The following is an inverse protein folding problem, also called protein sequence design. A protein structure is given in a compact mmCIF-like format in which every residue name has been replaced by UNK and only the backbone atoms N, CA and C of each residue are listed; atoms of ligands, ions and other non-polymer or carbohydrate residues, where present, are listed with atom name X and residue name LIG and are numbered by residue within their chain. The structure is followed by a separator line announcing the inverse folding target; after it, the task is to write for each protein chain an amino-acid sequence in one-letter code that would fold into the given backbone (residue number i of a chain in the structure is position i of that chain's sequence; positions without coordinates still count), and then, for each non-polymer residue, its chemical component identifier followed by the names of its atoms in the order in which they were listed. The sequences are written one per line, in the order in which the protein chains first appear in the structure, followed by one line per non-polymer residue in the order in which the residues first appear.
data_IF_770708497695
#
_entry.id   IF_770708497695
#
_cell.length_a   1.000
_cell.length_b   1.000
_cell.length_c   1.000
_cell.angle_alpha   90.00
_cell.angle_beta   90.00
_cell.angle_gamma   90.00
#
_symmetry.space_group_name_H-M   'P 1'
#
loop_
_entity.id
_entity.type
_entity.pdbx_description
1 polymer ?
#
# COMPACT_ATOMS: atom_id res chain seq x y z
N UNK A 1 23.00 9.13 22.84
CA UNK A 1 24.31 9.93 22.15
C UNK A 1 23.78 10.51 21.33
N UNK A 2 24.20 12.13 21.38
CA UNK A 2 23.76 13.11 20.31
C UNK A 2 24.68 12.55 18.72
N UNK A 3 24.35 12.23 17.86
CA UNK A 3 25.59 12.56 16.86
C UNK A 3 25.00 13.53 15.59
N UNK A 4 25.54 13.34 14.47
CA UNK A 4 25.43 14.51 13.19
C UNK A 4 25.38 13.09 12.21
N UNK A 5 24.33 12.49 11.73
CA UNK A 5 24.11 11.71 10.49
C UNK A 5 24.54 12.50 8.91
N UNK A 6 25.75 12.13 8.40
CA UNK A 6 26.24 12.91 7.17
C UNK A 6 24.86 12.09 6.41
N UNK A 7 23.40 13.03 5.52
CA UNK A 7 22.96 12.61 4.43
C UNK A 7 23.36 12.41 2.96
N UNK A 8 24.50 13.43 2.52
CA UNK A 8 24.90 13.49 1.27
C UNK A 8 24.65 14.74 0.99
N UNK A 9 25.24 15.30 -0.26
CA UNK A 9 25.33 16.47 -0.68
C UNK A 9 25.05 17.74 0.30
N UNK A 10 26.17 17.54 1.53
CA UNK A 10 25.92 18.77 2.14
C UNK A 10 25.10 18.64 3.09
N UNK A 11 23.94 17.53 3.33
CA UNK A 11 23.22 18.02 4.60
C UNK A 11 23.46 17.01 5.31
N UNK A 12 23.13 17.60 6.65
CA UNK A 12 23.45 16.49 7.90
C UNK A 12 22.24 16.64 9.15
N UNK A 13 21.77 15.11 9.20
CA UNK A 13 21.04 15.70 10.47
C UNK A 13 21.15 15.50 11.86
N UNK A 14 21.30 16.35 12.89
CA UNK A 14 21.51 16.35 13.65
C UNK A 14 20.23 15.86 15.12
N UNK A 15 20.55 14.44 15.69
CA UNK A 15 20.12 14.32 16.60
C UNK A 15 20.48 14.51 18.24
N UNK A 16 19.32 15.20 18.47
CA UNK A 16 19.81 15.45 20.17
C UNK A 16 18.47 15.03 21.11
N UNK A 17 19.22 14.78 22.36
CA UNK A 17 18.32 14.28 23.41
C UNK A 17 18.42 12.84 23.85
N UNK A 18 19.14 11.58 22.71
CA UNK A 18 19.21 10.48 22.59
C UNK A 18 20.45 9.61 24.05
N UNK A 19 19.40 9.26 25.23
CA UNK A 19 19.84 8.68 26.22
C UNK A 19 20.67 6.94 25.88
N UNK A 20 21.10 6.75 26.62
CA UNK A 20 21.72 5.09 26.58
C UNK A 20 20.80 4.03 26.52
N UNK A 21 19.44 4.43 26.98
CA UNK A 21 18.21 3.55 26.84
C UNK A 21 17.60 3.38 25.60
N UNK A 22 17.74 4.43 24.42
CA UNK A 22 16.65 4.28 23.42
C UNK A 22 17.42 3.47 21.87
N UNK A 23 18.41 2.77 21.70
CA UNK A 23 18.41 1.24 21.06
C UNK A 23 19.75 1.75 20.23
N UNK A 24 20.10 0.85 19.49
CA UNK A 24 20.97 1.59 18.38
C UNK A 24 20.58 1.73 17.03
N UNK A 25 20.60 2.97 16.43
CA UNK A 25 19.78 3.36 14.94
C UNK A 25 20.92 2.29 13.78
N UNK A 26 19.85 1.88 12.95
CA UNK A 26 20.64 1.21 12.16
C UNK A 26 20.43 1.83 10.97
N UNK A 27 21.28 2.60 10.38
CA UNK A 27 21.69 3.23 9.07
C UNK A 27 21.37 2.53 7.75
N UNK A 28 20.64 2.18 6.85
CA UNK A 28 20.71 1.36 5.39
C UNK A 28 20.68 2.38 4.77
N UNK A 29 21.64 1.85 3.68
CA UNK A 29 21.47 3.04 2.21
C UNK A 29 21.69 1.84 1.31
N UNK A 30 20.32 2.00 0.78
CA UNK A 30 19.76 1.08 -0.24
C UNK A 30 18.90 2.00 -1.09
N UNK A 31 18.77 2.29 -2.56
CA UNK A 31 18.41 3.22 -3.85
C UNK A 31 18.66 4.41 -3.59
N UNK A 32 19.84 5.03 -3.16
CA UNK A 32 20.13 6.51 -2.95
C UNK A 32 19.41 6.88 -1.83
N UNK A 33 18.60 6.75 -1.35
CA UNK A 33 17.69 6.87 -0.27
C UNK A 33 18.65 6.40 1.64
N UNK A 34 18.80 7.29 2.81
CA UNK A 34 18.87 6.98 3.59
C UNK A 34 17.77 6.47 4.91
N UNK A 35 17.91 5.25 5.21
CA UNK A 35 16.83 4.45 6.06
C UNK A 35 17.16 5.02 7.20
N UNK A 36 16.57 5.08 8.46
CA UNK A 36 17.31 5.36 9.46
C UNK A 36 16.13 4.62 10.67
N UNK A 37 16.52 3.18 10.93
CA UNK A 37 15.63 2.59 11.67
C UNK A 37 16.30 2.75 13.17
N UNK A 38 15.11 2.79 14.29
CA UNK A 38 15.12 2.65 15.34
C UNK A 38 15.66 1.04 15.91
N UNK A 39 16.41 0.70 15.96
CA UNK A 39 16.68 -0.63 16.73
C UNK A 39 16.94 -1.02 18.20
N UNK A 40 15.85 -1.53 18.47
CA UNK A 40 16.04 -1.24 20.27
C UNK A 40 16.93 -2.32 20.60
N UNK A 41 17.48 -1.75 21.45
CA UNK A 41 18.82 -2.74 22.41
C UNK A 41 18.18 -3.85 22.87
N UNK A 42 19.13 -4.76 21.62
CA UNK A 42 19.73 -6.10 22.47
C UNK A 42 19.38 -5.94 24.34
N UNK A 43 18.18 -6.59 25.38
CA UNK A 43 18.60 -6.81 26.56
C UNK A 43 19.33 -7.85 26.61
N UNK A 44 20.30 -7.67 27.34
CA UNK A 44 20.51 -9.07 28.58
C UNK A 44 19.64 -9.85 29.14
N UNK A 45 19.65 -11.15 28.98
CA UNK A 45 18.92 -12.25 29.19
C UNK A 45 18.99 -11.60 30.97
N UNK A 46 17.83 -10.92 31.76
CA UNK A 46 17.77 -11.01 32.65
C UNK A 46 17.60 -12.30 33.51
N UNK A 47 18.56 -12.45 34.84
CA UNK A 47 18.21 -13.60 35.49
C UNK A 47 16.64 -14.00 35.86
N UNK A 48 15.93 -15.20 35.82
CA UNK A 48 14.46 -15.06 36.10
C UNK A 48 14.23 -14.38 37.76
N UNK A 49 13.49 -13.51 37.41
CA UNK A 49 12.89 -12.56 38.39
C UNK A 49 11.71 -13.81 38.09
N UNK A 50 10.92 -14.16 38.77
CA UNK A 50 9.75 -15.03 38.93
C UNK A 50 8.61 -13.90 38.24
N UNK A 51 8.07 -13.52 37.25
CA UNK A 51 7.00 -12.72 37.21
C UNK A 51 6.25 -11.84 37.55
N UNK A 52 6.09 -10.69 38.39
CA UNK A 52 4.96 -10.14 38.79
C UNK A 52 4.47 -10.15 37.76
N UNK A 53 3.35 -10.81 37.65
CA UNK A 53 1.98 -10.65 36.56
C UNK A 53 1.73 -10.04 35.75
N UNK A 54 2.18 -10.27 34.52
CA UNK A 54 1.20 -9.00 33.56
C UNK A 54 0.08 -9.61 33.74
N UNK A 55 -0.74 -8.60 34.36
CA UNK A 55 -2.16 -8.55 34.71
C UNK A 55 -3.50 -8.71 33.43
N UNK A 56 -2.98 -9.20 32.46
CA UNK A 56 -4.14 -9.38 31.38
C UNK A 56 -5.61 -9.61 32.17
N UNK A 57 -6.17 -9.15 32.19
CA UNK A 57 -7.21 -9.10 32.46
C UNK A 57 -8.34 -9.81 31.54
N UNK A 58 -9.12 -10.78 31.40
CA UNK A 58 -9.72 -11.15 30.37
C UNK A 58 -11.13 -10.99 31.32
N UNK A 59 -12.25 -10.44 30.12
CA UNK A 59 -13.46 -10.17 31.30
C UNK A 59 -14.38 -10.83 29.95
N UNK A 60 -15.08 -11.40 29.85
CA UNK A 60 -16.16 -11.71 29.02
C UNK A 60 -17.42 -10.81 29.23
N UNK A 61 -18.17 -10.00 28.26
CA UNK A 61 -18.91 -9.09 27.82
C UNK A 61 -20.01 -9.20 26.99
N UNK A 62 -20.87 -8.05 27.64
CA UNK A 62 -22.05 -8.23 26.23
C UNK A 62 -21.95 -7.86 25.13
N UNK A 63 -22.24 -8.89 23.90
CA UNK A 63 -22.22 -8.10 22.63
C UNK A 63 -22.94 -6.55 22.52
N UNK A 64 -22.38 -6.36 21.98
CA UNK A 64 -22.98 -4.65 21.26
C UNK A 64 -23.38 -4.62 19.84
N UNK A 65 -22.73 -5.45 19.18
CA UNK A 65 -23.04 -5.53 17.86
C UNK A 65 -23.44 -7.54 17.49
N UNK A 66 -24.90 -7.33 16.67
CA UNK A 66 -25.31 -8.45 16.85
C UNK A 66 -24.83 -9.32 15.54
N UNK A 67 -24.29 -10.89 15.90
CA UNK A 67 -23.87 -11.81 14.49
C UNK A 67 -24.93 -12.30 14.14
N UNK A 68 -24.71 -12.40 12.61
CA UNK A 68 -25.93 -12.82 11.59
C UNK A 68 -26.41 -14.30 12.04
N UNK A 69 -26.98 -14.45 12.76
CA UNK A 69 -27.80 -15.27 13.36
C UNK A 69 -27.26 -16.45 14.44
N UNK A 70 -25.93 -16.34 15.00
CA UNK A 70 -25.29 -16.95 15.86
C UNK A 70 -25.00 -16.88 17.23
N UNK A 71 -25.17 -17.73 18.24
CA UNK A 71 -24.33 -17.24 19.21
C UNK A 71 -23.46 -16.53 19.21
N UNK A 72 -23.43 -15.28 20.23
CA UNK A 72 -22.29 -14.10 19.59
C UNK A 72 -21.12 -14.17 21.05
N UNK A 73 -20.01 -14.01 20.88
CA UNK A 73 -19.30 -13.98 22.31
C UNK A 73 -18.68 -12.54 22.01
N UNK A 74 -18.53 -11.89 23.41
CA UNK A 74 -17.62 -10.81 23.78
C UNK A 74 -17.19 -11.20 24.61
N UNK A 75 -15.28 -10.41 24.38
CA UNK A 75 -14.45 -10.23 25.91
C UNK A 75 -13.65 -8.72 25.76
N UNK A 76 -13.34 -8.44 26.95
CA UNK A 76 -12.14 -7.09 27.03
C UNK A 76 -11.39 -7.83 27.72
N UNK A 77 -9.85 -7.96 27.62
CA UNK A 77 -8.54 -7.86 27.52
C UNK A 77 -8.34 -6.84 28.00
N UNK A 78 -7.62 -6.36 29.32
CA UNK A 78 -6.76 -5.09 29.95
C UNK A 78 -5.75 -5.56 30.47
N UNK A 79 -4.43 -4.57 29.86
CA UNK A 79 -3.51 -4.40 30.18
C UNK A 79 -3.19 -3.67 31.50
N UNK A 80 -3.91 -4.00 32.97
CA UNK A 80 -3.47 -3.18 34.57
C UNK A 80 -2.27 -2.90 34.33
N UNK A 81 -1.13 -3.78 33.86
CA UNK A 81 0.22 -2.97 33.62
C UNK A 81 0.78 -2.08 33.00
N UNK A 82 2.25 -1.94 33.09
CA UNK A 82 3.06 -0.67 32.62
C UNK A 82 3.72 -1.93 31.34
N UNK A 83 4.13 -2.81 31.30
CA UNK A 83 4.83 -3.47 30.37
C UNK A 83 3.57 -4.85 29.30
N UNK A 84 3.85 -4.65 27.95
CA UNK A 84 3.29 -5.32 27.32
C UNK A 84 3.17 -6.87 27.81
N UNK A 85 1.55 -7.31 26.95
CA UNK A 85 1.05 -8.30 27.68
C UNK A 85 0.20 -9.39 26.84
N UNK A 86 -0.18 -10.56 26.73
CA UNK A 86 -0.56 -10.76 26.19
C UNK A 86 -1.61 -11.81 26.50
N UNK A 87 -3.13 -11.86 26.22
CA UNK A 87 -4.00 -12.79 25.90
C UNK A 87 -4.73 -13.11 24.45
N UNK A 88 -5.40 -14.55 24.39
CA UNK A 88 -6.05 -14.74 23.57
C UNK A 88 -7.35 -14.03 23.26
N UNK A 89 -8.02 -13.47 21.88
CA UNK A 89 -9.16 -12.56 21.78
C UNK A 89 -9.73 -13.58 21.01
N UNK A 90 -9.22 -15.10 20.66
CA UNK A 90 -10.23 -16.03 19.77
C UNK A 90 -9.85 -17.06 20.32
N UNK A 91 -10.86 -17.77 20.84
CA UNK A 91 -10.54 -19.69 20.90
C UNK A 91 -11.34 -20.10 20.56
N UNK A 92 -11.39 -20.76 19.76
CA UNK A 92 -12.38 -21.53 18.69
C UNK A 92 -12.41 -22.64 18.71
N UNK A 93 -11.40 -23.37 20.53
CA UNK A 93 -10.79 -24.84 20.48
C UNK A 93 -11.50 -25.90 20.09
N UNK A 94 -13.11 -25.84 19.88
CA UNK A 94 -14.48 -26.43 20.16
C UNK A 94 -14.33 -26.95 18.26
N UNK A 95 -13.72 -26.34 17.34
CA UNK A 95 -14.86 -26.57 15.73
C UNK A 95 -13.13 -26.45 15.03
N UNK A 96 -12.27 -25.58 14.94
CA UNK A 96 -10.99 -25.05 14.35
C UNK A 96 -9.80 -25.70 14.93
N UNK A 97 -9.19 -24.96 16.32
CA UNK A 97 -8.55 -25.27 16.94
C UNK A 97 -7.98 -23.61 16.63
N UNK A 98 -8.52 -22.73 15.72
CA UNK A 98 -7.70 -21.32 15.74
C UNK A 98 -7.62 -20.75 17.36
N UNK A 99 -6.37 -19.67 17.57
CA UNK A 99 -5.84 -19.62 18.36
C UNK A 99 -5.42 -17.95 18.14
N UNK A 100 -5.97 -16.91 18.26
CA UNK A 100 -5.75 -15.45 17.71
C UNK A 100 -5.55 -14.72 19.24
N UNK A 101 -4.05 -14.50 19.45
CA UNK A 101 -3.16 -13.60 20.39
C UNK A 101 -3.51 -12.34 20.33
N UNK A 102 -3.51 -11.18 21.37
CA UNK A 102 -3.12 -9.71 21.43
C UNK A 102 -2.46 -9.59 22.30
N UNK A 103 -0.97 -9.13 22.40
CA UNK A 103 -0.41 -8.45 23.04
C UNK A 103 -0.56 -6.90 22.93
N UNK A 104 -0.99 -6.20 23.97
CA UNK A 104 -1.37 -5.25 24.74
C UNK A 104 -0.19 -4.15 25.37
N UNK A 105 0.06 -2.94 24.89
CA UNK A 105 1.14 -1.92 25.64
C UNK A 105 0.22 -1.98 27.46
N UNK A 106 1.13 -1.52 27.55
CA UNK A 106 0.43 -1.06 29.68
C UNK A 106 -0.77 0.32 29.28
N UNK A 107 -1.86 -0.08 30.01
CA UNK A 107 -2.70 0.81 30.12
C UNK A 107 -3.98 0.89 28.96
N UNK A 108 -3.66 -0.14 27.96
CA UNK A 108 -4.66 -0.24 27.04
C UNK A 108 -5.55 -1.36 27.20
N UNK A 109 -7.06 -1.00 26.50
CA UNK A 109 -8.05 -2.31 26.69
C UNK A 109 -8.37 -3.19 25.19
N UNK A 110 -8.83 -3.91 24.87
CA UNK A 110 -9.06 -4.28 23.61
C UNK A 110 -10.60 -5.13 23.85
N UNK A 111 -11.57 -4.30 23.44
CA UNK A 111 -12.57 -5.40 22.85
C UNK A 111 -12.86 -6.21 22.03
N UNK A 112 -12.83 -7.87 21.91
CA UNK A 112 -12.96 -8.98 20.81
C UNK A 112 -14.57 -9.17 21.00
N UNK A 113 -15.04 -9.17 19.94
CA UNK A 113 -16.64 -9.47 19.71
C UNK A 113 -16.97 -10.18 18.24
N UNK A 114 -17.79 -10.91 18.15
CA UNK A 114 -18.15 -11.90 17.21
C UNK A 114 -18.69 -13.39 17.43
N UNK A 115 -18.94 -13.75 16.44
CA UNK A 115 -19.55 -15.42 16.38
C UNK A 115 -18.78 -16.25 17.22
N UNK A 116 -19.64 -17.02 17.99
CA UNK A 116 -18.64 -18.39 18.92
C UNK A 116 -17.99 -19.32 18.12
N UNK A 117 -18.36 -19.61 16.78
CA UNK A 117 -17.61 -20.51 16.07
C UNK A 117 -17.26 -19.82 14.57
N UNK A 118 -16.10 -20.46 14.27
CA UNK A 118 -15.82 -20.26 12.60
C UNK A 118 -16.69 -20.63 11.71
N UNK A 119 -16.66 -19.98 10.77
CA UNK A 119 -17.84 -19.49 9.64
C UNK A 119 -17.71 -19.80 7.98
N UNK A 120 -18.12 -20.19 7.26
CA UNK A 120 -17.97 -20.30 6.35
C UNK A 120 -18.15 -19.13 5.28
N UNK A 121 -16.95 -18.56 4.25
CA UNK A 121 -17.30 -17.73 3.68
C UNK A 121 -18.77 -16.79 3.53
N UNK A 122 -19.96 -17.52 3.41
CA UNK A 122 -21.07 -16.89 2.87
C UNK A 122 -21.93 -15.96 4.59
N UNK A 123 -21.28 -16.61 5.76
CA UNK A 123 -22.03 -16.31 6.93
C UNK A 123 -20.51 -15.32 7.50
N UNK A 124 -19.54 -15.52 7.18
CA UNK A 124 -18.67 -14.63 8.06
C UNK A 124 -18.81 -13.29 6.88
N UNK A 125 -19.29 -13.08 5.71
CA UNK A 125 -19.74 -11.90 4.88
C UNK A 125 -20.78 -11.20 5.48
N UNK A 126 -21.54 -12.24 6.31
CA UNK A 126 -22.98 -11.49 6.52
C UNK A 126 -22.48 -10.92 8.04
N UNK A 127 -21.63 -11.07 8.63
CA UNK A 127 -20.66 -10.42 10.11
C UNK A 127 -20.05 -9.60 9.69
N UNK A 128 -19.35 -9.66 8.83
CA UNK A 128 -17.90 -8.78 8.57
C UNK A 128 -18.78 -7.09 7.99
N UNK A 129 -19.94 -7.31 7.35
CA UNK A 129 -20.82 -6.63 7.12
C UNK A 129 -21.76 -5.32 7.68
N UNK A 130 -22.01 -6.52 8.78
CA UNK A 130 -23.06 -6.09 9.91
C UNK A 130 -22.26 -5.47 10.77
N UNK A 131 -20.71 -6.01 11.05
CA UNK A 131 -19.77 -5.16 12.22
C UNK A 131 -19.55 -3.81 11.40
N UNK A 132 -19.21 -4.22 9.70
CA UNK A 132 -18.55 -2.70 9.65
C UNK A 132 -19.54 -1.69 9.19
N UNK A 133 -21.41 -1.94 8.75
CA UNK A 133 -22.24 -1.34 8.83
C UNK A 133 -22.20 0.05 10.24
N UNK A 134 -22.50 -0.99 11.46
CA UNK A 134 -22.42 -1.14 13.01
C UNK A 134 -21.29 0.09 13.36
N UNK A 135 -20.17 0.28 12.43
CA UNK A 135 -19.16 1.28 13.30
C UNK A 135 -19.64 2.59 12.45
N UNK A 136 -20.28 2.94 11.07
CA UNK A 136 -20.85 3.98 10.32
C UNK A 136 -20.06 4.70 10.10
N UNK A 137 -18.34 3.87 9.37
CA UNK A 137 -17.28 4.81 8.18
C UNK A 137 -17.82 5.39 6.84
N UNK A 138 -17.68 6.31 6.33
CA UNK A 138 -18.60 6.74 5.47
C UNK A 138 -17.44 6.50 3.58
N UNK A 139 -16.76 5.77 4.02
CA UNK A 139 -16.07 4.74 3.31
C UNK A 139 -16.84 3.06 3.37
N UNK A 140 -18.11 2.81 3.82
CA UNK A 140 -18.69 1.34 3.39
C UNK A 140 -19.10 0.78 2.47
N UNK A 141 -18.71 1.61 1.39
CA UNK A 141 -18.81 0.89 0.01
C UNK A 141 -17.67 -0.11 -0.05
N UNK A 142 -16.34 0.79 0.36
CA UNK A 142 -15.14 0.08 -0.11
C UNK A 142 -14.89 -1.09 0.94
N UNK A 143 -15.09 -0.92 2.12
CA UNK A 143 -14.54 -1.94 3.13
C UNK A 143 -15.26 -2.85 3.47
N UNK A 144 -16.92 -2.99 2.73
CA UNK A 144 -17.56 -4.16 2.50
C UNK A 144 -17.22 -4.76 1.42
N UNK A 145 -16.88 -3.84 0.16
CA UNK A 145 -16.32 -4.37 -1.21
C UNK A 145 -14.86 -5.09 -0.95
N UNK A 146 -13.97 -4.86 -0.35
CA UNK A 146 -12.91 -5.76 -0.10
C UNK A 146 -13.65 -6.83 0.76
N UNK A 147 -14.08 -6.88 1.66
CA UNK A 147 -15.08 -8.09 2.67
C UNK A 147 -14.93 -9.10 1.41
N UNK A 148 -15.84 -8.75 0.62
CA UNK A 148 -16.50 -9.26 -0.31
C UNK A 148 -15.84 -10.11 -1.51
N UNK A 149 -14.51 -9.25 -2.02
CA UNK A 149 -13.69 -9.69 -2.92
C UNK A 149 -12.65 -10.77 -2.05
N UNK A 150 -12.13 -10.52 -0.53
CA UNK A 150 -10.94 -11.51 0.07
C UNK A 150 -11.88 -12.56 -0.05
N UNK A 151 -13.43 -12.98 0.36
CA UNK A 151 -13.97 -13.90 0.69
C UNK A 151 -14.36 -14.35 -0.31
N UNK A 152 -14.95 -13.90 -1.49
CA UNK A 152 -15.12 -14.79 -2.79
C UNK A 152 -13.46 -15.34 -3.68
N UNK A 153 -12.46 -15.51 -3.05
CA UNK A 153 -11.14 -15.77 -3.33
C UNK A 153 -10.54 -16.81 -2.22
N UNK A 154 -11.70 -17.24 -1.29
CA UNK A 154 -11.41 -18.07 -0.77
C UNK A 154 -11.92 -19.87 -0.78
N UNK A 155 -11.57 -20.97 -0.98
CA UNK A 155 -12.09 -22.38 -1.02
C UNK A 155 -13.62 -22.26 0.41
N UNK A 156 -14.22 -22.80 -0.27
CA UNK A 156 -15.62 -23.00 0.26
C UNK A 156 -15.48 -23.57 1.74
N UNK A 157 -14.37 -24.74 1.52
CA UNK A 157 -14.29 -25.13 2.93
C UNK A 157 -13.26 -24.59 4.04
N UNK A 158 -13.30 -23.32 3.66
CA UNK A 158 -12.30 -22.35 4.26
C UNK A 158 -13.36 -22.16 5.59
N UNK A 159 -12.53 -21.81 7.06
CA UNK A 159 -13.54 -21.74 7.89
C UNK A 159 -12.67 -20.10 8.61
N UNK A 160 -13.61 -19.48 8.88
CA UNK A 160 -13.14 -17.73 9.35
C UNK A 160 -13.47 -17.57 10.60
N UNK A 161 -12.42 -16.71 11.05
CA UNK A 161 -12.71 -16.51 12.70
C UNK A 161 -12.94 -14.87 12.39
N UNK A 162 -14.39 -14.41 12.97
CA UNK A 162 -14.88 -13.44 12.08
C UNK A 162 -15.02 -13.00 13.94
N UNK A 163 -13.69 -11.63 13.77
CA UNK A 163 -14.20 -10.39 14.96
C UNK A 163 -14.45 -8.66 14.72
N UNK A 164 -14.94 -8.22 15.22
CA UNK A 164 -14.75 -7.01 15.90
C UNK A 164 -14.27 -6.38 16.70
N UNK A 165 -12.67 -5.60 16.62
CA UNK A 165 -11.94 -5.98 17.57
C UNK A 165 -11.97 -4.42 18.06
N UNK A 166 -11.87 -3.67 19.25
CA UNK A 166 -11.78 -2.43 19.43
C UNK A 166 -10.87 -2.21 20.62
N UNK A 167 -9.39 -1.27 20.41
CA UNK A 167 -8.46 -0.97 21.25
C UNK A 167 -9.02 0.21 21.86
N UNK A 168 -8.58 0.36 22.88
CA UNK A 168 -9.09 1.44 23.73
C UNK A 168 -7.64 1.99 24.96
N UNK A 169 -7.50 3.09 24.83
CA UNK A 169 -6.72 3.81 26.08
C UNK A 169 -7.40 4.60 27.07
N UNK A 170 -7.02 4.32 28.11
CA UNK A 170 -6.76 5.10 29.60
C UNK A 170 -5.86 6.38 29.37
N UNK A 171 -4.51 6.21 29.00
CA UNK A 171 -3.72 7.32 28.52
C UNK A 171 -4.65 8.30 27.12
N UNK A 172 -4.26 9.54 27.43
CA UNK A 172 -4.32 10.53 26.07
C UNK A 172 -2.92 10.32 25.10
N UNK A 173 -1.87 9.93 25.76
CA UNK A 173 -1.08 9.82 24.63
C UNK A 173 -0.78 8.49 23.52
N UNK A 174 -0.72 8.18 22.47
CA UNK A 174 -0.05 6.77 21.80
C UNK A 174 0.63 6.03 22.80
N UNK A 175 0.28 4.93 22.98
CA UNK A 175 1.49 3.71 23.53
C UNK A 175 2.60 4.12 22.76
N UNK A 176 4.06 3.67 23.09
CA UNK A 176 5.24 3.84 22.65
C UNK A 176 5.62 2.54 22.30
N UNK A 177 4.74 1.64 22.07
CA UNK A 177 4.67 -0.08 21.00
C UNK A 177 3.47 -0.41 20.50
N UNK A 178 3.30 -0.99 19.47
CA UNK A 178 2.41 -1.24 18.81
C UNK A 178 1.20 -2.10 19.53
N UNK A 179 0.44 -2.33 19.59
CA UNK A 179 -0.65 -3.50 19.86
C UNK A 179 -0.49 -4.41 18.77
N UNK A 180 -0.26 -5.51 19.25
CA UNK A 180 0.23 -6.64 18.06
C UNK A 180 -1.10 -7.46 18.12
N UNK A 181 -1.70 -8.14 16.90
CA UNK A 181 -2.61 -8.98 16.66
C UNK A 181 -1.94 -9.95 15.98
N UNK A 182 -1.74 -11.48 16.54
CA UNK A 182 -1.32 -12.82 15.99
C UNK A 182 -1.94 -13.37 15.66
N UNK A 183 -2.86 -14.17 14.43
CA UNK A 183 -3.18 -15.50 14.26
C UNK A 183 -2.46 -16.35 14.15
N UNK A 184 -3.20 -17.41 13.52
CA UNK A 184 -2.39 -18.80 13.59
C UNK A 184 -1.61 -19.31 12.05
N UNK A 185 -0.50 -20.10 11.62
CA UNK A 185 -0.24 -20.01 10.38
C UNK A 185 -0.39 -21.86 10.31
N UNK A 186 -1.95 -21.97 10.15
CA UNK A 186 -2.97 -23.36 9.69
C UNK A 186 -3.27 -22.73 8.40
N UNK A 187 -2.46 -23.43 7.79
CA UNK A 187 -3.61 -23.47 5.77
C UNK A 187 -4.55 -23.96 5.66
N UNK A 188 -5.87 -23.73 6.88
CA UNK A 188 -7.25 -24.22 6.75
C UNK A 188 -8.01 -23.27 7.90
N UNK A 189 -7.38 -22.60 8.17
CA UNK A 189 -8.36 -21.81 9.05
C UNK A 189 -7.79 -19.72 8.74
N UNK A 190 -8.80 -19.46 8.40
CA UNK A 190 -8.44 -17.45 8.61
C UNK A 190 -8.76 -16.49 9.17
N UNK A 191 -8.68 -15.83 9.48
CA UNK A 191 -9.10 -14.33 10.46
C UNK A 191 -9.19 -13.38 9.34
N UNK A 192 -11.09 -12.87 9.68
CA UNK A 192 -11.23 -11.77 9.32
C UNK A 192 -11.79 -10.93 10.26
N UNK A 193 -10.90 -9.48 10.46
CA UNK A 193 -11.47 -9.01 11.64
C UNK A 193 -11.98 -7.17 10.41
N UNK A 194 -12.96 -6.62 11.83
CA UNK A 194 -13.29 -5.01 11.30
C UNK A 194 -12.83 -4.87 12.85
N UNK A 195 -11.96 -3.57 12.63
CA UNK A 195 -11.06 -3.37 13.35
C UNK A 195 -10.59 -1.83 13.88
N UNK A 196 -11.70 -1.09 14.97
CA UNK A 196 -12.32 0.48 15.21
C UNK A 196 -10.75 0.94 16.34
N UNK A 197 -10.13 1.44 15.48
CA UNK A 197 -9.18 2.73 16.32
C UNK A 197 -9.54 3.81 16.53
N UNK A 198 -10.54 4.42 16.51
CA UNK A 198 -10.66 5.44 16.46
C UNK A 198 -11.24 6.06 18.16
N UNK A 199 -11.34 5.11 19.12
CA UNK A 199 -10.62 4.66 20.71
C UNK A 199 -9.19 5.03 20.69
N UNK A 200 -8.51 4.97 20.28
CA UNK A 200 -6.77 4.87 20.25
C UNK A 200 -6.79 6.58 20.25
N UNK A 201 -5.11 6.58 20.97
CA UNK A 201 -4.89 8.29 21.14
C UNK A 201 -4.20 8.38 19.75
N UNK A 202 -4.14 9.60 18.50
CA UNK A 202 -3.01 9.62 17.86
C UNK A 202 -2.04 9.07 17.65
N UNK A 203 -1.31 8.64 16.70
CA UNK A 203 -0.18 7.99 16.66
C UNK A 203 -0.10 6.84 17.53
N UNK A 204 -1.19 5.83 17.66
CA UNK A 204 -1.32 4.35 17.85
C UNK A 204 -1.05 3.60 16.90
N UNK A 205 -0.16 2.69 17.00
CA UNK A 205 0.11 1.81 15.97
C UNK A 205 -0.08 0.43 16.23
N UNK A 206 -0.44 -0.27 15.32
CA UNK A 206 -0.69 -1.54 15.01
C UNK A 206 -0.03 -3.06 14.55
N UNK A 207 0.13 -3.87 14.64
CA UNK A 207 1.06 -5.07 13.95
C UNK A 207 0.01 -6.03 13.61
N UNK A 208 0.54 -6.42 12.17
CA UNK A 208 -0.86 -7.37 11.90
C UNK A 208 0.10 -8.71 11.79
N UNK A 209 0.13 -10.17 12.74
CA UNK A 209 0.57 -11.18 12.24
C UNK A 209 0.15 -12.26 11.92
N UNK A 210 0.08 -12.54 10.26
CA UNK A 210 -0.65 -13.61 10.13
C UNK A 210 -2.34 -13.59 9.54
N UNK A 211 -2.94 -12.31 9.75
CA UNK A 211 -4.16 -11.79 9.74
C UNK A 211 -4.35 -11.63 8.12
N UNK A 212 -5.45 -12.99 7.32
CA UNK A 212 -5.64 -12.82 6.19
C UNK A 212 -6.65 -11.91 5.77
N UNK A 213 -7.69 -10.94 6.47
CA UNK A 213 -8.01 -10.29 6.33
C UNK A 213 -8.29 -9.21 7.33
N UNK A 214 -8.06 -7.78 7.07
CA UNK A 214 -8.35 -6.51 8.08
C UNK A 214 -9.24 -5.80 7.61
N UNK A 215 -10.09 -5.10 7.97
CA UNK A 215 -10.98 -3.80 7.52
C UNK A 215 -10.69 -2.69 9.26
N UNK A 216 -10.18 -1.60 8.27
CA UNK A 216 -9.29 -0.68 9.00
C UNK A 216 -10.06 0.64 9.56
N UNK A 217 -10.45 1.03 10.53
CA UNK A 217 -11.74 2.35 10.78
C UNK A 217 -10.40 3.17 11.74
N UNK A 218 -10.79 4.39 11.47
CA UNK A 218 -9.86 5.37 11.58
C UNK A 218 -8.34 5.61 11.38
N UNK A 219 -8.03 6.59 12.13
CA UNK A 219 -6.22 6.91 11.33
C UNK A 219 -5.58 5.71 12.51
N UNK A 220 -4.50 4.93 11.52
CA UNK A 220 -3.62 3.87 12.65
C UNK A 220 -2.41 4.34 11.69
N UNK A 221 -1.32 3.67 12.61
CA UNK A 221 -0.56 3.73 11.97
C UNK A 221 0.23 1.37 12.05
N UNK A 222 -0.01 1.18 10.93
CA UNK A 222 0.38 0.14 10.54
C UNK A 222 1.72 -0.69 9.97
N UNK A 223 2.36 -1.57 11.44
CA UNK A 223 3.47 -1.79 10.43
C UNK A 223 4.05 -3.50 10.59
N UNK A 224 5.07 -3.41 9.47
CA UNK A 224 5.35 -4.59 9.27
C UNK A 224 3.91 -6.09 9.46
N UNK A 225 4.54 -7.19 9.68
CA UNK A 225 3.38 -8.20 9.44
C UNK A 225 4.00 -9.60 9.24
N UNK A 226 3.82 -10.70 9.79
CA UNK A 226 4.56 -12.08 9.04
C UNK A 226 2.86 -12.77 8.32
N UNK A 227 3.25 -13.53 7.26
CA UNK A 227 2.36 -13.97 6.27
C UNK A 227 1.87 -12.85 5.96
N UNK A 228 0.98 -13.21 4.72
CA UNK A 228 -0.06 -12.51 3.54
C UNK A 228 -0.98 -11.80 4.08
N UNK A 229 -1.06 -10.89 4.12
CA UNK A 229 -1.92 -10.01 5.10
C UNK A 229 -3.11 -8.88 3.72
N UNK A 230 -4.15 -8.84 3.97
CA UNK A 230 -4.86 -8.39 3.36
C UNK A 230 -5.90 -7.36 4.20
N UNK A 231 -5.53 -6.19 3.82
CA UNK A 231 -5.79 -5.08 4.63
C UNK A 231 -6.35 -4.00 3.70
N UNK A 232 -7.94 -3.55 4.21
CA UNK A 232 -8.76 -2.48 3.59
C UNK A 232 -8.85 -1.11 4.44
N UNK A 233 -8.62 0.07 4.49
CA UNK A 233 -8.62 0.83 5.07
C UNK A 233 -10.11 1.75 4.92
N UNK A 234 -10.40 3.45 5.86
CA UNK A 234 -11.45 3.48 5.48
C UNK A 234 -11.10 5.12 4.86
N UNK A 235 -12.41 6.25 5.71
CA UNK A 235 -11.76 7.44 5.02
C UNK A 235 -11.00 8.56 5.51
N UNK A 236 -10.59 7.41 6.45
CA UNK A 236 -9.38 8.43 7.63
C UNK A 236 -8.16 8.61 7.02
N UNK A 237 -7.09 9.21 6.93
CA UNK A 237 -5.71 9.08 6.01
C UNK A 237 -5.00 8.17 7.37
N UNK A 238 -4.40 7.02 6.73
CA UNK A 238 -3.66 6.03 7.17
C UNK A 238 -1.98 6.09 7.13
N UNK A 239 -1.19 5.14 7.96
CA UNK A 239 0.02 4.86 7.41
C UNK A 239 0.35 3.07 7.50
N UNK A 240 0.38 2.75 6.52
CA UNK A 240 0.16 1.12 6.49
C UNK A 240 1.05 0.62 5.51
N UNK A 241 2.32 0.00 6.28
CA UNK A 241 3.33 -0.58 5.56
C UNK A 241 3.51 -2.13 6.16
N UNK A 242 3.42 -3.06 5.43
CA UNK A 242 3.01 -4.57 5.73
C UNK A 242 4.82 -5.53 5.38
N UNK A 243 4.67 -6.62 5.63
CA UNK A 243 5.83 -7.63 5.88
C UNK A 243 6.41 -7.88 3.99
N UNK A 244 7.06 -9.27 4.09
CA UNK A 244 7.75 -9.50 3.41
C UNK A 244 7.14 -10.74 2.28
N UNK A 245 6.09 -11.05 2.93
CA UNK A 245 5.21 -11.68 2.18
C UNK A 245 3.98 -11.17 1.30
N UNK A 246 3.63 -11.39 0.06
CA UNK A 246 2.42 -11.35 -1.09
C UNK A 246 1.33 -10.72 -0.32
N UNK A 247 1.20 -8.91 0.01
CA UNK A 247 0.17 -8.55 0.71
C UNK A 247 -0.44 -7.85 -0.47
N UNK A 248 -1.64 -7.24 0.11
CA UNK A 248 -3.24 -6.75 -0.28
C UNK A 248 -3.32 -5.35 0.22
N UNK A 249 -3.20 -4.24 0.28
CA UNK A 249 -3.41 -2.89 0.96
C UNK A 249 -4.26 -2.18 -0.22
N UNK A 250 -5.35 -1.67 0.33
CA UNK A 250 -6.29 -1.01 0.12
C UNK A 250 -6.65 0.37 1.09
N UNK A 251 -5.82 1.94 0.56
CA UNK A 251 -5.55 2.51 1.48
C UNK A 251 -7.41 3.37 2.13
N UNK A 252 -7.80 3.39 0.86
CA UNK A 252 -9.16 3.51 0.56
C UNK A 252 -9.61 5.13 0.89
N UNK A 253 -10.14 5.92 1.60
CA UNK A 253 -10.36 7.39 1.09
C UNK A 253 -9.58 8.46 2.23
N UNK A 254 -8.97 9.35 2.25
CA UNK A 254 -8.17 10.21 2.92
C UNK A 254 -6.73 10.45 1.66
N UNK A 255 -5.85 11.32 2.53
CA UNK A 255 -4.02 10.93 2.16
C UNK A 255 -3.59 10.03 3.12
N UNK A 256 -3.61 9.06 2.07
CA UNK A 256 -2.68 7.68 2.21
C UNK A 256 -1.16 7.36 2.14
N UNK A 257 -0.17 6.45 3.68
CA UNK A 257 0.63 6.32 2.86
C UNK A 257 0.91 4.84 3.10
N UNK A 258 0.93 4.15 2.08
CA UNK A 258 0.36 2.55 1.68
C UNK A 258 2.22 1.55 1.11
N UNK A 259 2.33 1.05 2.07
CA UNK A 259 3.80 -0.16 1.23
C UNK A 259 4.10 -1.51 1.85
N UNK A 260 4.65 -1.98 1.23
CA UNK A 260 4.83 -3.11 1.56
C UNK A 260 6.84 -3.63 1.89
N UNK A 261 7.64 -4.42 2.15
CA UNK A 261 9.07 -5.02 2.03
C UNK A 261 9.14 -5.46 1.06
N UNK A 262 8.95 -6.83 1.25
CA UNK A 262 9.24 -7.78 -0.23
C UNK A 262 8.27 -8.08 -0.61
N UNK A 263 7.87 -8.97 -1.20
CA UNK A 263 6.51 -9.91 -1.77
C UNK A 263 6.54 -9.61 -3.25
N UNK A 264 5.38 -9.84 -3.66
CA UNK A 264 4.56 -9.43 -4.81
C UNK A 264 3.29 -8.61 -4.36
N UNK A 265 3.43 -7.46 -4.11
CA UNK A 265 1.93 -6.85 -3.59
C UNK A 265 0.89 -6.24 -4.19
N UNK A 266 0.35 -6.20 -4.19
CA UNK A 266 -1.05 -5.05 -4.80
C UNK A 266 -1.65 -4.24 -3.48
N UNK A 267 -1.57 -2.77 -4.14
CA UNK A 267 -1.27 -1.74 -3.50
C UNK A 267 -1.99 -0.48 -4.06
N UNK A 268 -3.16 -0.27 -3.42
CA UNK A 268 -3.62 0.72 -3.71
C UNK A 268 -4.07 2.08 -3.16
N UNK A 269 -3.85 3.06 -3.27
CA UNK A 269 -3.86 4.77 -2.88
C UNK A 269 -5.49 4.45 -2.25
N UNK A 270 -6.03 4.65 -3.46
CA UNK A 270 -7.17 5.17 -3.42
C UNK A 270 -7.92 6.44 -3.58
N UNK A 271 -8.72 6.91 -2.84
CA UNK A 271 -9.47 8.63 -2.88
C UNK A 271 -8.55 9.59 -1.52
N UNK A 272 -7.43 9.98 -2.49
CA UNK A 272 -6.81 11.08 -2.12
C UNK A 272 -5.68 11.45 -2.32
N UNK A 273 -4.46 12.23 -1.78
CA UNK A 273 -3.44 12.68 -2.63
C UNK A 273 -2.61 11.31 -1.44
N UNK A 274 -1.89 10.25 -2.14
CA UNK A 274 -1.27 8.91 -1.90
C UNK A 274 0.10 8.94 -2.15
N UNK A 275 0.40 8.19 -1.12
CA UNK A 275 2.43 7.74 -1.23
C UNK A 275 1.73 6.15 -1.32
N UNK A 276 2.18 5.56 -1.99
CA UNK A 276 2.58 3.79 -2.55
C UNK A 276 4.02 3.50 -3.02
N UNK A 277 4.21 2.90 -2.19
CA UNK A 277 5.43 2.08 -2.25
C UNK A 277 5.61 0.47 -2.46
N UNK A 278 5.74 0.12 -3.49
CA UNK A 278 6.06 -1.26 -3.70
C UNK A 278 6.87 -2.27 -3.23
N UNK A 279 8.23 -1.45 -2.60
CA UNK A 279 9.15 -2.67 -2.27
C UNK A 279 9.86 -3.10 -2.98
N UNK A 280 10.39 -4.39 -2.30
CA UNK A 280 11.05 -5.05 -3.60
C UNK A 280 10.13 -6.55 -4.07
N UNK A 281 10.13 -6.62 -5.14
CA UNK A 281 9.36 -7.87 -6.10
C UNK A 281 8.68 -7.20 -7.03
N UNK A 282 7.64 -8.13 -7.41
CA UNK A 282 6.66 -7.49 -8.79
C UNK A 282 5.67 -7.12 -8.37
N UNK A 283 5.40 -5.58 -7.78
CA UNK A 283 4.57 -5.24 -7.39
C UNK A 283 3.14 -4.58 -8.33
N UNK A 284 2.47 -4.59 -8.27
CA UNK A 284 0.92 -3.84 -8.52
C UNK A 284 0.33 -2.27 -7.74
N UNK A 285 0.54 -0.97 -8.54
CA UNK A 285 0.06 -0.23 -7.75
C UNK A 285 -1.19 0.90 -8.33
N UNK A 286 -1.80 1.01 -7.62
CA UNK A 286 -2.95 1.94 -8.36
C UNK A 286 -2.81 3.07 -7.18
N UNK A 287 -2.90 4.56 -7.90
CA UNK A 287 -3.01 5.39 -7.21
C UNK A 287 -4.52 6.41 -6.68
N UNK A 288 -5.44 6.13 -7.71
CA UNK A 288 -6.36 6.31 -7.53
C UNK A 288 -6.84 7.79 -8.26
N UNK A 289 -7.46 8.09 -7.03
CA UNK A 289 -8.08 9.71 -7.52
C UNK A 289 -7.41 10.80 -6.39
N UNK A 290 -6.68 11.60 -7.43
CA UNK A 290 -5.73 12.92 -6.56
C UNK A 290 -4.31 12.88 -6.81
N UNK A 291 -3.18 13.38 -6.65
CA UNK A 291 -2.21 13.53 -6.55
C UNK A 291 -0.98 12.78 -5.83
N UNK A 292 -1.05 11.45 -6.77
CA UNK A 292 -0.44 10.27 -6.04
C UNK A 292 1.04 10.31 -6.85
N UNK A 293 1.76 9.69 -5.52
CA UNK A 293 2.83 9.18 -5.70
C UNK A 293 3.32 8.13 -5.85
N UNK A 294 4.08 7.17 -6.92
CA UNK A 294 3.84 5.60 -6.70
C UNK A 294 5.32 5.19 -7.29
N UNK A 295 6.33 4.81 -6.33
CA UNK A 295 7.18 4.34 -6.23
C UNK A 295 7.64 2.71 -6.38
N UNK A 296 8.10 2.37 -7.45
CA UNK A 296 8.43 1.33 -7.33
C UNK A 296 10.37 0.70 -7.56
N UNK A 297 10.51 1.50 -6.90
CA UNK A 297 12.57 1.66 -6.92
C UNK A 297 13.42 0.65 -6.36
N UNK A 298 12.06 -0.73 -5.44
CA UNK A 298 12.75 -1.27 -5.23
C UNK A 298 12.95 -2.71 -6.02
N UNK A 299 12.77 -2.35 -7.25
CA UNK A 299 13.14 -3.38 -8.29
C UNK A 299 12.04 -4.07 -8.65
N UNK A 300 11.97 -5.23 -9.37
CA UNK A 300 11.52 -6.46 -10.23
C UNK A 300 10.25 -5.93 -11.10
N UNK A 301 9.46 -6.36 -12.07
CA UNK A 301 9.20 -6.45 -12.97
C UNK A 301 7.47 -6.18 -12.88
N UNK A 302 7.61 -4.58 -12.75
CA UNK A 302 6.05 -4.17 -11.97
C UNK A 302 4.75 -3.37 -12.82
N UNK A 303 4.12 -2.91 -12.11
CA UNK A 303 2.55 -2.27 -12.79
C UNK A 303 2.58 -1.14 -12.48
N UNK A 304 2.26 0.31 -12.67
CA UNK A 304 1.46 1.31 -12.05
C UNK A 304 0.44 1.90 -12.74
N UNK A 305 -0.29 2.18 -11.95
CA UNK A 305 -1.46 3.52 -12.64
C UNK A 305 -1.46 4.29 -11.85
N UNK A 306 -0.73 5.57 -12.52
CA UNK A 306 -1.08 7.20 -11.62
C UNK A 306 -2.34 7.23 -11.03
N UNK A 307 -3.52 7.23 -12.57
CA UNK A 307 -5.16 7.45 -12.02
C UNK A 307 -5.37 8.55 -12.35
N UNK A 308 -5.97 9.34 -11.28
CA UNK A 308 -6.65 10.97 -12.17
C UNK A 308 -5.74 12.29 -11.22
N UNK A 309 -6.02 13.01 -11.58
CA UNK A 309 -4.78 14.21 -11.72
C UNK A 309 -3.17 13.77 -12.31
N UNK A 310 -2.16 14.88 -12.03
CA UNK A 310 -0.82 14.91 -12.05
C UNK A 310 -0.28 13.58 -11.42
N UNK A 311 -0.02 12.61 -11.61
CA UNK A 311 0.37 11.43 -10.83
C UNK A 311 2.10 11.64 -10.73
N UNK A 312 2.43 10.99 -9.80
CA UNK A 312 4.29 11.11 -10.03
C UNK A 312 4.64 9.32 -10.20
N UNK A 313 5.11 8.24 -11.07
CA UNK A 313 5.38 7.08 -11.31
C UNK A 313 6.65 6.96 -11.11
N UNK A 314 7.31 6.52 -10.54
CA UNK A 314 9.05 5.58 -10.61
C UNK A 314 8.92 4.43 -10.46
N UNK A 315 9.40 3.61 -11.95
CA UNK A 315 9.40 1.90 -12.07
C UNK A 315 10.65 1.68 -11.86
N UNK A 316 11.90 2.28 -11.88
CA UNK A 316 12.96 1.48 -11.04
C UNK A 316 13.87 0.55 -11.56
N UNK A 317 13.80 -0.77 -10.94
CA UNK A 317 15.20 -2.13 -12.26
C UNK A 317 13.90 -2.40 -12.35
N UNK A 318 13.85 -2.73 -13.93
CA UNK A 318 12.61 -4.16 -14.30
C UNK A 318 12.27 -3.66 -15.39
N UNK A 319 11.61 -4.69 -16.43
CA UNK A 319 10.35 -4.26 -17.45
C UNK A 319 9.66 -4.07 -17.04
N UNK A 320 9.24 -2.83 -16.50
CA UNK A 320 7.75 -2.27 -15.80
C UNK A 320 6.76 -1.27 -17.04
N UNK A 321 5.60 -1.47 -16.53
CA UNK A 321 4.21 -1.33 -17.18
C UNK A 321 3.99 -0.33 -16.40
N UNK A 322 3.71 1.08 -16.75
CA UNK A 322 3.79 2.39 -16.17
C UNK A 322 2.59 2.85 -16.90
N UNK A 323 1.65 3.50 -16.12
CA UNK A 323 0.35 4.35 -17.01
C UNK A 323 0.47 5.21 -15.50
N UNK A 324 0.21 6.65 -16.89
CA UNK A 324 0.23 7.69 -16.09
C UNK A 324 -1.81 7.69 -15.53
N UNK A 325 -2.40 7.47 -16.82
CA UNK A 325 -4.00 8.13 -16.37
C UNK A 325 -4.35 9.19 -16.84
N UNK A 326 -5.21 10.23 -16.14
CA UNK A 326 -5.60 10.99 -16.52
C UNK A 326 -4.66 12.46 -15.48
N UNK A 327 -4.10 13.02 -16.03
CA UNK A 327 -3.93 14.29 -15.71
C UNK A 327 -2.41 15.06 -16.54
N UNK A 328 -1.37 15.56 -15.59
CA UNK A 328 -0.27 16.33 -16.22
C UNK A 328 0.55 15.19 -15.38
N UNK A 329 1.08 13.92 -16.08
CA UNK A 329 1.59 12.77 -15.22
C UNK A 329 2.87 13.07 -15.28
N UNK A 330 4.16 12.31 -14.64
CA UNK A 330 5.65 12.67 -14.21
C UNK A 330 6.15 11.10 -14.10
N UNK A 331 6.29 10.36 -15.39
CA UNK A 331 7.19 9.07 -15.36
C UNK A 331 7.84 8.66 -15.29
N UNK A 332 8.71 8.19 -14.81
CA UNK A 332 10.34 7.02 -14.91
C UNK A 332 10.01 5.49 -14.71
N UNK A 333 10.65 5.29 -16.28
CA UNK A 333 10.65 3.65 -16.50
C UNK A 333 11.75 2.99 -15.43
N UNK A 334 13.19 3.06 -15.89
CA UNK A 334 14.36 3.43 -14.98
C UNK A 334 15.42 2.23 -15.76
N UNK A 335 15.76 1.37 -15.32
CA UNK A 335 16.57 0.22 -16.11
C UNK A 335 15.73 -0.92 -16.23
N UNK A 336 15.76 -1.26 -17.49
CA UNK A 336 14.80 -2.60 -18.09
C UNK A 336 13.87 -2.00 -19.52
N UNK A 337 13.68 -2.62 -19.96
CA UNK A 337 12.84 -2.81 -21.44
C UNK A 337 11.56 -2.05 -20.76
N UNK A 338 11.06 -1.44 -20.68
CA UNK A 338 9.87 -0.70 -20.45
C UNK A 338 8.54 -0.08 -21.16
N UNK A 339 7.52 -0.36 -20.71
CA UNK A 339 6.07 0.26 -21.22
C UNK A 339 5.38 1.36 -20.68
N UNK A 340 6.19 2.45 -21.16
CA UNK A 340 5.38 3.40 -20.61
C UNK A 340 4.25 4.28 -21.39
N UNK A 341 2.57 4.22 -20.91
CA UNK A 341 1.44 4.66 -21.51
C UNK A 341 0.76 6.00 -20.72
N UNK A 342 1.49 7.04 -21.74
CA UNK A 342 1.30 8.48 -21.29
C UNK A 342 0.06 8.69 -20.45
N UNK A 343 -1.33 8.13 -21.08
CA UNK A 343 -2.66 8.87 -20.69
C UNK A 343 -3.11 9.93 -21.31
N UNK A 344 -4.22 10.48 -20.66
CA UNK A 344 -4.51 11.63 -21.14
C UNK A 344 -3.78 13.47 -20.46
N UNK A 345 -3.79 13.49 -21.07
CA UNK A 345 -2.84 15.12 -20.67
C UNK A 345 -1.46 15.51 -21.33
N UNK A 346 -0.43 16.53 -20.72
CA UNK A 346 0.03 16.57 -20.85
C UNK A 346 1.46 16.22 -20.23
N UNK A 347 2.10 15.09 -20.27
CA UNK A 347 2.93 14.06 -19.69
C UNK A 347 4.50 14.34 -19.81
N UNK A 348 5.35 14.60 -18.90
CA UNK A 348 6.68 14.01 -18.49
C UNK A 348 7.00 12.61 -18.72
N UNK A 349 7.50 12.25 -19.54
CA UNK A 349 8.10 10.41 -19.62
C UNK A 349 9.35 10.18 -20.03
N UNK A 350 10.03 10.16 -19.02
CA UNK A 350 11.61 9.21 -19.25
C UNK A 350 11.29 8.01 -19.22
N UNK A 351 12.23 7.40 -20.13
CA UNK A 351 12.24 5.57 -20.58
C UNK A 351 13.67 5.03 -19.55
N UNK A 352 14.79 5.50 -19.38
CA UNK A 352 15.76 5.68 -18.81
C UNK A 352 16.71 4.70 -19.86
N UNK A 353 17.37 2.82 -19.10
CA UNK A 353 18.32 2.22 -19.54
C UNK A 353 17.42 1.23 -20.23
N UNK A 354 17.61 1.12 -21.40
CA UNK A 354 16.72 -0.35 -22.10
C UNK A 354 16.05 -0.13 -23.01
N UNK A 355 15.20 -0.99 -23.81
CA UNK A 355 14.63 -0.25 -24.83
C UNK A 355 13.17 -0.61 -24.74
N UNK A 356 12.79 1.20 -24.56
CA UNK A 356 11.80 1.72 -24.30
C UNK A 356 10.82 1.42 -25.18
N UNK A 357 9.08 1.32 -24.93
CA UNK A 357 8.30 1.61 -24.96
C UNK A 357 6.97 2.75 -25.27
N UNK A 358 7.45 3.91 -25.53
CA UNK A 358 6.26 4.91 -25.21
C UNK A 358 5.10 4.76 -26.05
N UNK A 359 3.61 4.69 -26.04
CA UNK A 359 2.57 4.73 -25.98
C UNK A 359 2.07 6.13 -25.78
N UNK A 360 1.94 6.96 -26.66
CA UNK A 360 1.36 8.14 -26.17
C UNK A 360 -0.02 8.21 -26.86
N UNK A 361 -0.82 8.93 -26.16
CA UNK A 361 -2.30 9.17 -26.70
C UNK A 361 -2.57 10.35 -27.76
N UNK A 362 -2.78 10.36 -29.04
CA UNK A 362 -2.55 10.99 -30.18
C UNK A 362 -4.07 12.14 -30.36
N UNK A 363 -5.03 11.70 -29.19
CA UNK A 363 -6.33 12.45 -29.67
C UNK A 363 -7.57 11.94 -28.74
N UNK A 364 -7.68 13.14 -27.64
CA UNK A 364 -9.05 12.76 -27.11
C UNK A 364 -10.10 13.77 -26.82
N UNK A 365 -11.54 13.25 -27.42
CA UNK A 365 -12.37 13.78 -27.59
C UNK A 365 -13.34 14.05 -26.15
N UNK A 366 -12.72 13.84 -25.06
CA UNK A 366 -13.37 13.83 -23.88
C UNK A 366 -12.21 14.68 -23.02
N UNK A 367 -10.83 15.14 -23.18
CA UNK A 367 -10.14 16.14 -22.52
C UNK A 367 -10.24 17.10 -23.33
N UNK A 368 -11.46 18.13 -23.32
CA UNK A 368 -11.52 19.31 -23.83
C UNK A 368 -10.66 19.77 -24.53
N UNK A 369 -10.37 19.95 -25.72
CA UNK A 369 -10.38 20.96 -26.65
C UNK A 369 -8.73 21.42 -26.46
N UNK A 370 -8.06 21.14 -25.72
CA UNK A 370 -6.68 21.17 -25.42
C UNK A 370 -5.65 20.22 -26.42
N UNK A 371 -4.69 20.74 -27.48
CA UNK A 371 -3.86 20.12 -27.69
C UNK A 371 -2.83 19.40 -26.63
N UNK A 372 -3.00 18.23 -26.90
CA UNK A 372 -2.20 17.21 -25.86
C UNK A 372 -0.27 17.88 -26.16
N UNK A 373 0.72 18.02 -25.36
CA UNK A 373 2.10 17.76 -25.58
C UNK A 373 2.41 17.35 -24.31
N UNK A 374 2.78 16.05 -24.46
CA UNK A 374 3.75 14.76 -23.87
C UNK A 374 4.88 15.17 -24.17
N UNK A 375 6.02 15.15 -23.68
CA UNK A 375 7.29 15.45 -23.60
C UNK A 375 7.90 14.02 -23.25
N UNK A 376 9.14 13.57 -23.84
CA UNK A 376 9.80 12.23 -24.06
C UNK A 376 11.05 13.06 -23.65
N UNK A 377 11.92 12.99 -22.18
CA UNK A 377 12.83 13.16 -21.84
C UNK A 377 14.28 12.85 -22.80
N UNK A 378 14.13 11.68 -22.89
CA UNK A 378 15.77 10.86 -23.18
C UNK A 378 15.39 9.98 -24.39
N UNK A 379 14.45 10.02 -25.34
CA UNK A 379 14.21 8.80 -26.23
C UNK A 379 15.49 8.27 -26.80
N UNK A 380 16.17 7.58 -26.97
CA UNK A 380 17.02 6.76 -27.40
C UNK A 380 16.61 6.16 -28.92
N UNK A 381 17.17 6.92 -29.94
CA UNK A 381 16.73 6.40 -31.92
C UNK A 381 17.05 5.10 -31.69
N UNK A 382 16.68 3.92 -32.45
CA UNK A 382 16.75 2.87 -32.88
C UNK A 382 17.61 1.89 -31.90
N UNK A 383 16.89 2.73 -30.57
CA UNK A 383 16.84 1.38 -29.39
C UNK A 383 15.56 1.26 -28.98
N UNK A 384 14.79 2.62 -28.71
CA UNK A 384 13.06 2.80 -28.02
C UNK A 384 12.68 2.65 -28.93
N UNK A 385 11.20 2.64 -28.61
CA UNK A 385 9.81 2.84 -29.51
C UNK A 385 8.59 3.45 -29.25
N UNK A 386 8.40 3.88 -30.20
CA UNK A 386 6.80 5.09 -30.01
C UNK A 386 5.78 4.37 -30.61
N UNK A 387 4.57 4.42 -30.42
CA UNK A 387 3.41 3.92 -30.03
C UNK A 387 2.62 5.03 -30.01
N UNK A 388 1.16 5.33 -30.96
CA UNK A 388 0.23 6.67 -30.08
C UNK A 388 -1.25 5.81 -30.72
N UNK A 389 -1.67 6.16 -30.01
CA UNK A 389 -2.74 5.65 -29.76
C UNK A 389 -3.72 6.12 -30.54
N UNK A 390 -5.36 5.40 -31.15
CA UNK A 390 -6.24 6.29 -32.16
C UNK A 390 -5.66 6.44 -33.47
N UNK A 391 -4.09 6.46 -34.00
CA UNK A 391 -3.38 7.14 -35.10
C UNK A 391 -3.14 5.51 -36.06
N UNK A 392 -3.70 5.33 -37.36
CA UNK A 392 -2.92 4.41 -37.73
C UNK A 392 -1.31 4.28 -38.06
N UNK A 393 -0.66 3.59 -38.57
CA UNK A 393 0.72 3.39 -38.73
C UNK A 393 0.93 4.41 -40.18
N UNK A 394 0.11 4.46 -41.00
CA UNK A 394 0.29 5.30 -42.00
C UNK A 394 0.08 6.94 -41.73
N UNK A 395 -0.67 7.23 -40.92
CA UNK A 395 -0.69 8.87 -40.73
C UNK A 395 0.62 9.02 -39.63
N UNK A 396 0.88 7.92 -38.82
CA UNK A 396 2.63 8.22 -37.64
C UNK A 396 3.61 8.18 -38.83
N UNK A 397 3.27 7.74 -39.77
CA UNK A 397 4.78 7.69 -40.89
C UNK A 397 5.30 8.91 -41.34
N UNK A 398 3.38 9.47 -42.29
CA UNK A 398 3.61 10.72 -42.48
C UNK A 398 3.34 11.87 -41.44
N UNK A 399 3.35 11.84 -40.48
CA UNK A 399 3.75 12.55 -39.32
C UNK A 399 5.16 12.47 -39.18
N UNK A 400 5.99 11.50 -39.36
CA UNK A 400 7.49 11.56 -39.34
C UNK A 400 7.78 12.53 -40.25
N UNK A 401 7.47 12.18 -41.43
CA UNK A 401 7.63 12.18 -42.45
C UNK A 401 8.06 14.21 -42.55
N UNK A 402 6.83 14.72 -41.79
CA UNK A 402 6.78 15.89 -41.65
C UNK A 402 7.11 16.77 -40.12
N UNK A 403 8.29 15.92 -39.68
CA UNK A 403 8.17 15.92 -38.41
C UNK A 403 9.17 17.91 -38.36
N UNK A 404 9.58 18.18 -36.93
CA UNK A 404 9.81 19.59 -37.09
C UNK A 404 10.88 19.41 -35.80
N UNK A 405 11.95 19.86 -36.50
CA UNK A 405 13.62 19.49 -36.03
C UNK A 405 13.61 21.45 -35.21
N UNK A 406 14.25 20.77 -33.97
CA UNK A 406 14.12 22.46 -33.42
C UNK A 406 15.48 22.29 -32.75
N UNK A 407 16.33 23.18 -31.98
CA UNK A 407 17.49 22.96 -31.69
C UNK A 407 17.91 22.69 -30.47
N UNK A 408 16.20 22.06 -29.30
CA UNK A 408 16.29 21.22 -28.24
C UNK A 408 16.40 19.75 -28.45
N UNK A 409 15.38 19.40 -29.89
CA UNK A 409 15.00 18.07 -30.12
C UNK A 409 13.81 18.19 -31.46
N UNK A 410 12.90 17.10 -31.13
CA UNK A 410 12.06 17.21 -32.71
C UNK A 410 10.49 17.32 -31.51
N UNK A 411 9.97 17.87 -32.83
CA UNK A 411 8.23 17.90 -32.75
C UNK A 411 7.79 17.16 -33.48
N UNK A 412 6.63 16.22 -33.18
CA UNK A 412 6.06 15.38 -34.22
C UNK A 412 4.25 16.07 -34.03
N UNK A 413 3.62 16.74 -34.90
CA UNK A 413 2.49 17.08 -35.27
C UNK A 413 1.51 15.59 -35.28
N UNK A 414 0.59 15.18 -34.83
CA UNK A 414 0.09 13.77 -35.24
C UNK A 414 -1.34 14.08 -34.54
N UNK A 415 -2.12 13.46 -35.16
CA UNK A 415 -3.78 13.75 -34.65
C UNK A 415 -4.70 14.73 -34.15
N UNK A 416 -3.33 15.87 -34.12
CA UNK A 416 -4.34 17.43 -33.50
C UNK A 416 -3.17 16.88 -31.64
N UNK A 417 -2.68 16.18 -31.28
CA UNK A 417 -1.65 16.62 -30.68
C UNK A 417 -0.42 17.10 -30.69
N UNK A 418 0.86 17.06 -29.85
CA UNK A 418 2.03 18.13 -30.52
C UNK A 418 3.20 17.35 -29.08
N UNK A 419 3.91 16.10 -30.19
CA UNK A 419 4.70 15.38 -29.19
C UNK A 419 6.53 15.83 -29.58
N UNK A 420 6.31 16.52 -28.21
CA UNK A 420 7.97 16.74 -28.48
C UNK A 420 9.27 15.28 -27.41
N UNK A 421 10.27 15.24 -28.36
CA UNK A 421 10.96 14.41 -27.90
C UNK A 421 12.52 15.29 -27.84
N UNK A 422 12.91 15.25 -26.45
CA UNK A 422 14.32 16.20 -26.53
C UNK A 422 15.65 15.34 -27.05
N UNK A 423 16.47 16.15 -26.75
CA UNK A 423 17.61 15.39 -27.17
C UNK A 423 18.07 14.70 -28.52
N UNK A 424 16.81 14.73 -29.34
CA UNK A 424 17.18 13.80 -30.88
C UNK A 424 17.48 14.10 -31.95
N UNK A 425 18.01 14.05 -32.92
CA UNK A 425 17.94 14.88 -34.14
C UNK A 425 16.88 14.73 -35.58
N UNK A 426 16.19 13.68 -35.27
CA UNK A 426 15.16 13.08 -36.10
C UNK A 426 14.66 11.67 -35.96
N UNK A 427 13.18 11.78 -35.76
CA UNK A 427 12.65 10.50 -35.47
C UNK A 427 12.38 9.66 -36.94
N UNK A 428 12.34 8.26 -37.36
CA UNK A 428 12.44 7.68 -38.46
C UNK A 428 11.56 6.82 -38.12
N UNK A 429 11.62 5.92 -39.20
CA UNK A 429 10.03 4.73 -39.68
C UNK A 429 10.40 3.53 -37.91
N UNK A 430 11.68 3.57 -37.86
CA UNK A 430 12.57 2.17 -37.38
C UNK A 430 12.14 2.57 -35.73
N UNK A 431 11.80 3.89 -35.04
CA UNK A 431 11.52 4.23 -34.14
C UNK A 431 9.82 3.79 -33.81
N UNK A 432 9.31 3.57 -34.88
CA UNK A 432 7.93 3.04 -34.86
C UNK A 432 7.88 1.21 -34.09
N UNK A 433 6.90 1.64 -33.02
CA UNK A 433 6.37 -0.02 -32.71
C UNK A 433 5.56 -0.69 -33.69
N UNK A 434 6.06 -1.24 -34.41
CA UNK A 434 5.53 -2.23 -35.22
C UNK A 434 4.35 -3.44 -35.23
N UNK A 435 4.68 -3.55 -33.83
CA UNK A 435 3.74 -5.03 -33.02
C UNK A 435 2.28 -3.77 -32.30
N UNK A 436 2.20 -3.10 -32.81
CA UNK A 436 1.64 -2.26 -32.20
C UNK A 436 0.34 -1.79 -32.95
N UNK A 437 0.38 -1.75 -34.03
CA UNK A 437 -0.11 -1.65 -35.46
C UNK A 437 -0.55 -2.65 -36.62
N UNK A 438 -0.01 -3.93 -36.26
CA UNK A 438 -0.15 -5.10 -37.05
C UNK A 438 -1.55 -6.37 -36.41
#
# INVERSE_FOLDING_TARGET
ASGTIDLGLGQTLTLTGITAASGTFSVVREFGHSYITLVAPVTPPSTPTTPTTPPVVVTPTTPTTPGSGEDTQAETITNNGTTPGSAPIVQNSNNNGNVVTATLPGGTSLTSEGPSQAQNPTDALGSLVTSIEARGSTSQTELVGGAQSFLTNLAETTTLDVRTIVPTSTSTTAPGTPIIISGTTDAGQSEAFVIDMRSMPSGSSLQLDNIEFASIIGSVTITGGAGQNYVVADDASQYIVLGADDDYIDGGAGDDTVGSADGNDTLLGGDGNDSVFGGEGNDSLDGGTGFDTLDLTGGGANAAQGGKQGDTVLGGDGGDELRGGKGHDSITGGAGDDVIYSGQGNDTLTGGDGADLFVLKGFDANFSNAVLTPTITDFQQGVDHLAVEHVTLMELQAAIANQSVTDTGVVLEVAGASLTFLGISALTTADIDMGFYA
#
